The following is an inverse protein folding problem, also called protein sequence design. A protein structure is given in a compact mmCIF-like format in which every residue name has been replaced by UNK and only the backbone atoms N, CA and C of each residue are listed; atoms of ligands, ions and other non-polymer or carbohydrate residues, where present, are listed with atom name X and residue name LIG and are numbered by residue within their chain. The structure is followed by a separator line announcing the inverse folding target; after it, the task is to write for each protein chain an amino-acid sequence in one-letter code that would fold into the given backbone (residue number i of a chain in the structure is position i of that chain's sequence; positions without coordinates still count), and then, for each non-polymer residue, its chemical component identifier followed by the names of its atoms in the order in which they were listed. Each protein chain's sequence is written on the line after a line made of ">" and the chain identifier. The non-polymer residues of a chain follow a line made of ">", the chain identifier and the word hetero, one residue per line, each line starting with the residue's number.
data_IF_190870420034
#
_entry.id   IF_190870420034
#
_cell.length_a   1.000
_cell.length_b   1.000
_cell.length_c   1.000
_cell.angle_alpha   90.00
_cell.angle_beta   90.00
_cell.angle_gamma   90.00
#
_symmetry.space_group_name_H-M   'P 1'
#
loop_
_entity.id
_entity.type
_entity.pdbx_description
1 polymer ?
#
# COMPACT_ATOMS: atom_id res chain seq x y z
N UNK A 1 -9.31 4.99 6.71
CA UNK A 1 -8.46 5.21 5.67
C UNK A 1 -9.03 4.73 4.28
N UNK A 2 -9.97 3.88 4.34
CA UNK A 2 -10.46 4.00 3.11
C UNK A 2 -10.91 5.30 2.45
N UNK A 3 -11.51 6.36 2.74
CA UNK A 3 -11.79 7.82 2.27
C UNK A 3 -10.55 8.35 1.42
N UNK A 4 -9.23 7.71 2.27
CA UNK A 4 -8.29 8.40 1.43
C UNK A 4 -7.67 8.21 0.66
N UNK A 5 -7.43 6.57 0.39
CA UNK A 5 -7.30 5.72 -0.75
C UNK A 5 -8.50 6.38 -1.90
N UNK A 6 -9.84 6.10 -1.72
CA UNK A 6 -10.69 6.81 -2.45
C UNK A 6 -10.29 8.22 -3.28
N UNK A 7 -9.87 9.12 -2.36
CA UNK A 7 -9.49 10.63 -2.90
C UNK A 7 -7.89 10.64 -3.32
N UNK A 8 -7.04 9.84 -3.47
CA UNK A 8 -5.85 9.77 -3.56
C UNK A 8 -5.83 8.51 -5.01
N UNK A 9 -6.78 7.51 -4.83
CA UNK A 9 -6.54 6.48 -5.85
C UNK A 9 -7.90 6.14 -6.21
N UNK A 10 -8.39 6.72 -6.60
CA UNK A 10 -9.97 6.57 -7.47
C UNK A 10 -10.14 5.64 -8.27
N UNK A 11 -10.77 4.40 -7.99
CA UNK A 11 -11.17 3.47 -8.68
C UNK A 11 -11.17 3.85 -10.06
N UNK A 12 -10.58 3.58 -11.26
CA UNK A 12 -11.07 3.53 -12.80
C UNK A 12 -10.94 4.95 -13.09
N UNK A 13 -10.12 6.13 -12.51
CA UNK A 13 -9.24 7.31 -12.72
C UNK A 13 -7.73 7.19 -12.33
N UNK A 14 -7.29 7.23 -13.60
CA UNK A 14 -5.77 7.39 -13.93
C UNK A 14 -4.80 8.26 -13.02
N UNK A 15 -4.28 8.16 -11.74
CA UNK A 15 -3.03 8.44 -11.52
C UNK A 15 -2.30 9.80 -12.31
N UNK A 16 -1.88 9.30 -13.63
CA UNK A 16 -0.99 9.67 -14.42
C UNK A 16 -1.62 11.06 -14.89
N UNK A 17 -2.85 11.18 -14.67
CA UNK A 17 -3.53 12.40 -14.99
C UNK A 17 -4.08 12.85 -13.65
N UNK A 18 -4.42 13.06 -12.92
CA UNK A 18 -4.57 13.66 -11.92
C UNK A 18 -4.02 13.69 -10.47
N UNK A 19 -2.78 12.79 -10.24
CA UNK A 19 -2.34 12.91 -9.17
C UNK A 19 -0.35 12.58 -10.18
N UNK A 20 0.08 12.95 -10.70
CA UNK A 20 1.23 12.49 -11.44
C UNK A 20 2.60 12.95 -10.61
N UNK A 21 2.38 13.89 -9.36
CA UNK A 21 3.33 13.78 -8.48
C UNK A 21 3.51 12.26 -7.93
N UNK A 22 2.80 11.78 -7.85
CA UNK A 22 2.88 9.99 -6.86
C UNK A 22 3.55 9.04 -7.54
N UNK A 23 3.95 9.26 -9.22
CA UNK A 23 4.86 8.83 -9.94
C UNK A 23 6.10 9.28 -9.73
N UNK A 24 6.74 10.71 -9.34
CA UNK A 24 7.76 11.14 -8.99
C UNK A 24 9.05 10.32 -7.96
N UNK A 25 7.88 9.96 -7.57
CA UNK A 25 9.26 8.93 -6.35
C UNK A 25 9.52 7.53 -6.71
N UNK A 26 10.35 7.87 -6.65
CA UNK A 26 11.77 6.65 -6.93
C UNK A 26 11.66 5.59 -5.87
N UNK A 27 11.08 5.34 -4.61
CA UNK A 27 11.05 4.69 -3.19
C UNK A 27 9.45 4.37 -3.56
N UNK A 28 9.49 3.13 -3.75
CA UNK A 28 7.81 2.52 -3.51
C UNK A 28 8.29 1.64 -2.46
N UNK A 29 9.07 1.17 -1.54
CA UNK A 29 9.38 0.03 -0.37
C UNK A 29 9.32 0.91 0.66
N UNK A 30 9.51 -0.17 1.86
CA UNK A 30 9.75 0.36 3.35
C UNK A 30 10.89 -0.20 3.62
N UNK A 31 11.37 0.92 4.18
CA UNK A 31 12.90 1.43 4.64
C UNK A 31 12.95 1.06 6.12
N UNK A 32 13.21 0.04 6.72
CA UNK A 32 13.36 0.30 8.42
C UNK A 32 15.05 1.25 8.91
N UNK A 33 14.67 1.98 9.69
CA UNK A 33 15.46 2.36 10.24
C UNK A 33 16.04 1.85 11.43
N UNK A 34 15.23 1.34 12.70
CA UNK A 34 15.57 0.57 14.02
C UNK A 34 14.64 -0.91 13.71
N UNK A 35 15.15 -2.09 14.13
CA UNK A 35 15.23 -2.71 14.43
C UNK A 35 13.60 -2.62 15.05
N UNK A 36 12.64 -3.54 14.49
CA UNK A 36 11.15 -3.54 14.68
C UNK A 36 10.46 -4.56 14.09
N UNK A 37 9.32 -5.03 14.87
CA UNK A 37 8.09 -5.31 13.87
C UNK A 37 7.56 -4.58 13.29
N UNK A 38 7.09 -5.39 11.80
CA UNK A 38 6.84 -4.99 10.56
C UNK A 38 5.61 -5.81 10.54
N UNK A 39 4.08 -4.97 9.88
CA UNK A 39 2.90 -5.62 9.89
C UNK A 39 2.17 -5.09 8.00
N UNK A 40 1.33 -6.20 7.99
CA UNK A 40 0.88 -5.42 6.33
C UNK A 40 -1.00 -5.85 6.90
N UNK A 41 -1.32 -4.67 6.45
CA UNK A 41 -2.87 -4.62 6.65
C UNK A 41 -3.36 -4.06 5.25
N UNK A 42 -4.56 -4.96 5.19
CA UNK A 42 -5.43 -4.91 3.35
C UNK A 42 -5.95 -4.01 4.02
N UNK A 43 -6.83 -3.18 3.04
CA UNK A 43 -7.62 -1.96 2.83
C UNK A 43 -8.42 -2.13 1.90
N UNK A 44 -7.99 -2.47 0.51
CA UNK A 44 -8.69 -2.85 -0.58
C UNK A 44 -8.47 -3.44 -1.28
N UNK A 45 -9.05 -3.50 -2.90
CA UNK A 45 -8.81 -4.44 -4.06
C UNK A 45 -9.85 -3.52 -4.80
N UNK A 46 -9.54 -3.23 -6.03
CA UNK A 46 -10.33 -2.79 -7.16
C UNK A 46 -10.31 -3.78 -8.29
N UNK A 47 -9.48 -4.45 -8.27
CA UNK A 47 -8.60 -5.08 -9.48
C UNK A 47 -9.98 -6.72 -10.03
N UNK A 48 -10.22 -6.99 -11.54
CA UNK A 48 -11.07 -8.17 -11.59
C UNK A 48 -10.20 -9.46 -11.92
N UNK A 49 -8.84 -9.38 -10.81
CA UNK A 49 -7.87 -10.46 -11.28
C UNK A 49 -7.84 -10.89 -9.60
N UNK A 50 -7.65 -12.53 -9.61
CA UNK A 50 -7.17 -13.20 -8.36
C UNK A 50 -5.62 -12.94 -7.93
N UNK A 51 -5.57 -11.76 -7.82
CA UNK A 51 -3.66 -11.71 -7.46
C UNK A 51 -3.06 -12.22 -6.69
N UNK A 52 -1.95 -12.14 -6.48
CA UNK A 52 -0.92 -12.82 -4.85
C UNK A 52 0.08 -11.69 -4.72
N UNK A 53 -0.15 -11.22 -3.49
CA UNK A 53 0.61 -10.13 -3.20
C UNK A 53 2.02 -11.01 -2.08
N UNK A 54 2.95 -10.43 -2.82
CA UNK A 54 4.31 -11.11 -1.99
C UNK A 54 5.11 -9.88 -1.32
N UNK A 55 6.19 -10.34 -0.81
CA UNK A 55 7.05 -9.56 -0.61
C UNK A 55 8.81 -10.15 -0.83
N UNK A 56 9.68 -9.30 -0.73
CA UNK A 56 11.28 -10.08 -0.22
C UNK A 56 12.22 -8.98 0.28
N UNK A 57 13.29 -8.83 0.45
CA UNK A 57 13.79 -7.90 1.24
C UNK A 57 15.39 -7.99 0.87
N UNK A 58 15.97 -6.49 0.77
CA UNK A 58 17.53 -6.73 0.77
C UNK A 58 18.12 -5.31 1.91
N UNK A 59 19.21 -5.36 1.89
CA UNK A 59 20.10 -4.25 2.10
C UNK A 59 19.73 -3.52 1.64
N UNK A 60 19.29 -2.36 2.80
CA UNK A 60 19.14 -0.54 2.17
C UNK A 60 19.76 0.22 1.47
N UNK A 61 19.85 0.29 -0.02
CA UNK A 61 21.13 1.05 -0.87
C UNK A 61 21.48 -0.35 -1.78
N UNK A 62 20.94 -1.53 -1.58
CA UNK A 62 21.70 -2.23 -2.68
C UNK A 62 20.14 -3.05 -2.95
N UNK A 63 19.31 -2.39 -3.66
CA UNK A 63 18.20 -2.87 -4.52
C UNK A 63 18.62 -4.18 -5.51
N UNK A 64 18.13 -5.27 -5.59
CA UNK A 64 17.96 -6.24 -6.80
C UNK A 64 18.19 -5.64 -8.12
N UNK A 65 18.90 -6.00 -9.26
CA UNK A 65 19.04 -5.62 -10.38
C UNK A 65 18.51 -6.91 -11.48
N UNK A 66 18.30 -7.74 -10.48
CA UNK A 66 17.08 -8.99 -11.65
C UNK A 66 16.53 -9.46 -10.64
N UNK A 67 15.06 -10.14 -11.00
CA UNK A 67 14.28 -10.91 -10.76
C UNK A 67 14.14 -11.99 -10.28
N UNK A 68 15.90 -12.56 -10.78
CA UNK A 68 16.13 -13.84 -10.93
C UNK A 68 17.70 -14.00 -10.33
N UNK A 69 18.13 -15.26 -9.98
CA UNK A 69 19.41 -15.52 -9.96
C UNK A 69 20.05 -15.28 -8.24
N UNK A 70 19.08 -15.03 -7.37
CA UNK A 70 19.71 -15.29 -6.16
C UNK A 70 20.59 -13.68 -6.07
N UNK A 71 20.76 -13.36 -4.31
CA UNK A 71 21.54 -12.18 -4.06
C UNK A 71 22.93 -12.40 -4.45
N UNK A 72 23.22 -13.57 -4.27
CA UNK A 72 24.82 -13.78 -5.07
C UNK A 72 25.04 -13.33 -6.59
N UNK A 73 24.09 -12.97 -6.93
CA UNK A 73 24.33 -12.53 -8.60
C UNK A 73 23.52 -11.50 -8.74
N UNK A 74 23.12 -10.31 -7.94
CA UNK A 74 22.13 -9.81 -7.79
C UNK A 74 20.97 -9.87 -8.63
N UNK A 75 20.14 -10.94 -7.89
CA UNK A 75 18.73 -10.98 -7.99
C UNK A 75 17.90 -11.56 -6.54
N UNK A 76 17.05 -12.09 -6.86
CA UNK A 76 16.19 -11.85 -5.71
C UNK A 76 16.35 -13.47 -5.15
N UNK A 77 16.45 -13.58 -3.86
CA UNK A 77 16.71 -15.34 -3.39
C UNK A 77 15.20 -15.58 -3.10
N UNK A 78 14.17 -15.01 -2.42
CA UNK A 78 12.99 -15.73 -2.38
C UNK A 78 12.16 -14.65 -1.97
N UNK A 79 10.96 -15.19 -2.71
CA UNK A 79 9.45 -14.41 -2.29
C UNK A 79 8.86 -15.01 -1.64
N UNK A 80 8.41 -14.05 -0.55
CA UNK A 80 7.57 -14.56 0.17
C UNK A 80 6.07 -13.89 0.38
N UNK A 81 5.07 -14.66 0.45
CA UNK A 81 3.80 -14.44 0.35
C UNK A 81 3.09 -14.39 1.33
N UNK A 82 2.17 -12.79 0.81
CA UNK A 82 1.64 -11.94 2.35
C UNK A 82 0.16 -12.70 2.45
N UNK A 83 -0.62 -12.26 1.12
CA UNK A 83 -2.07 -12.98 1.11
C UNK A 83 -1.95 -13.81 -0.49
N UNK A 84 -2.09 -14.67 -0.18
CA UNK A 84 -1.95 -15.68 -1.80
C UNK A 84 -3.10 -15.72 -2.82
N UNK A 85 -3.92 -15.17 -1.96
CA UNK A 85 -4.91 -14.56 -2.90
C UNK A 85 -5.65 -12.71 -2.22
N UNK A 86 -5.29 -11.99 -3.11
CA UNK A 86 -5.20 -10.68 -2.44
C UNK A 86 -6.76 -10.20 -2.91
N UNK A 87 -7.36 -11.04 -3.24
CA UNK A 87 -8.64 -10.80 -3.65
C UNK A 87 -9.80 -10.09 -1.92
N UNK A 88 -10.49 -9.42 -2.45
CA UNK A 88 -11.92 -9.07 -1.08
C UNK A 88 -12.85 -10.06 -0.91
N UNK A 89 -13.50 -10.32 0.08
CA UNK A 89 -14.30 -10.96 0.51
C UNK A 89 -15.49 -10.62 -0.84
N UNK A 90 -16.04 -11.37 -1.72
CA UNK A 90 -17.50 -11.14 -2.67
C UNK A 90 -16.11 -10.63 -4.32
N UNK A 91 -15.10 -10.41 -3.93
CA UNK A 91 -14.55 -10.35 -5.48
C UNK A 91 -13.31 -11.28 -5.37
N UNK A 92 -13.77 -12.78 -5.44
CA UNK A 92 -12.81 -13.74 -5.67
C UNK A 92 -12.12 -13.84 -5.00
N UNK A 93 -12.03 -13.30 -3.57
CA UNK A 93 -11.45 -13.73 -2.49
C UNK A 93 -12.27 -13.73 -0.86
N UNK A 94 -11.05 -13.68 0.13
CA UNK A 94 -11.60 -13.72 1.73
C UNK A 94 -11.29 -12.21 1.82
N UNK A 95 -10.34 -11.60 1.84
CA UNK A 95 -10.31 -10.62 2.48
C UNK A 95 -10.90 -9.69 2.70
N UNK A 96 -10.96 -9.03 3.79
CA UNK A 96 -11.60 -7.51 4.38
C UNK A 96 -10.47 -6.84 4.84
N UNK A 97 -11.00 -5.35 4.90
CA UNK A 97 -10.13 -4.32 5.42
C UNK A 97 -10.11 -4.35 6.75
N UNK A 98 -8.92 -4.54 7.42
CA UNK A 98 -7.82 -4.64 8.44
C UNK A 98 -7.50 -5.52 8.92
N UNK A 99 -8.06 -6.87 8.07
CA UNK A 99 -6.66 -8.10 7.83
C UNK A 99 -5.44 -8.26 7.76
N UNK A 100 -4.86 -8.55 8.74
CA UNK A 100 -3.33 -8.14 9.04
C UNK A 100 -2.63 -9.48 9.26
N UNK A 101 -1.14 -9.08 8.71
CA UNK A 101 -0.28 -10.23 8.65
C UNK A 101 0.87 -9.87 9.28
N UNK A 102 1.72 -9.87 10.03
CA UNK A 102 3.04 -10.26 10.69
C UNK A 102 4.25 -10.00 9.85
N UNK A 103 4.91 -9.88 9.11
CA UNK A 103 6.08 -10.22 7.93
C UNK A 103 7.01 -10.53 8.71
N UNK A 104 7.44 -10.09 9.95
CA UNK A 104 8.35 -10.32 11.22
C UNK A 104 8.93 -9.42 11.21
N UNK A 105 10.66 -9.28 12.29
CA UNK A 105 11.01 -8.78 12.81
C UNK A 105 12.26 -8.80 12.02
N UNK A 106 12.45 -7.45 11.37
CA UNK A 106 13.71 -6.65 10.62
C UNK A 106 14.44 -5.67 11.63
N UNK A 107 15.73 -5.51 11.18
CA UNK A 107 17.14 -4.98 11.51
C UNK A 107 16.60 -3.69 10.40
N UNK A 108 17.26 -2.84 11.29
CA UNK A 108 17.85 -1.71 10.96
C UNK A 108 18.71 -1.69 9.55
N UNK A 109 18.22 -0.66 8.30
CA UNK A 109 18.88 -0.81 6.68
C UNK A 109 18.46 -2.21 5.83
N UNK A 110 17.26 -2.78 6.75
CA UNK A 110 16.69 -3.57 5.81
C UNK A 110 15.70 -2.61 4.81
N UNK A 111 15.49 -3.21 3.13
CA UNK A 111 14.51 -2.60 2.60
C UNK A 111 13.59 -4.22 2.57
N UNK A 112 12.36 -3.73 2.39
CA UNK A 112 11.10 -4.37 2.50
C UNK A 112 10.37 -3.68 0.69
N UNK A 113 10.88 -5.53 0.07
CA UNK A 113 9.91 -4.47 -1.33
C UNK A 113 8.87 -5.41 -1.72
N UNK A 114 8.18 -5.06 -2.31
CA UNK A 114 6.89 -6.01 -2.47
C UNK A 114 6.51 -6.44 -4.09
N UNK A 115 5.79 -6.93 -4.38
CA UNK A 115 6.01 -8.27 -5.72
C UNK A 115 4.13 -8.14 -5.61
N UNK A 116 3.64 -8.01 -6.95
CA UNK A 116 2.35 -8.35 -6.82
C UNK A 116 2.42 -9.43 -8.35
N UNK A 117 1.90 -11.01 -8.24
CA UNK A 117 1.53 -11.85 -9.06
C UNK A 117 0.39 -11.65 -9.64
N UNK A 118 -0.05 -11.13 -10.70
CA UNK A 118 -1.48 -11.45 -11.82
C UNK A 118 -1.65 -12.40 -11.89
N UNK A 119 -2.52 -12.14 -11.55
CA UNK A 119 -3.95 -13.07 -11.65
C UNK A 119 -3.50 -14.88 -11.12
N UNK A 120 -2.96 -14.93 -10.36
CA UNK A 120 -2.21 -16.09 -9.86
C UNK A 120 -2.54 -17.22 -9.15
N UNK A 121 -3.79 -16.68 -8.32
CA UNK A 121 -4.26 -16.92 -7.25
C UNK A 121 -4.72 -18.64 -8.49
N UNK A 122 -4.89 -19.79 -8.18
CA UNK A 122 -5.35 -21.26 -8.54
C UNK A 122 -6.80 -21.77 -8.04
N UNK A 123 -7.42 -20.74 -7.42
CA UNK A 123 -8.17 -21.44 -6.55
C UNK A 123 -7.65 -22.60 -5.27
N UNK A 124 -6.72 -22.84 -5.52
CA UNK A 124 -6.03 -24.10 -4.59
C UNK A 124 -4.62 -23.79 -4.45
N UNK A 125 -3.76 -23.01 -4.41
CA UNK A 125 -2.54 -22.68 -4.67
C UNK A 125 -1.96 -21.47 -5.49
N UNK A 126 -1.12 -20.88 -5.89
CA UNK A 126 0.09 -19.97 -6.61
C UNK A 126 0.51 -20.16 -7.45
N UNK A 127 0.30 -19.57 -8.77
CA UNK A 127 1.25 -19.94 -9.74
C UNK A 127 2.05 -19.34 -9.96
N UNK A 128 3.37 -19.37 -9.30
CA UNK A 128 4.56 -18.71 -9.04
C UNK A 128 5.41 -18.21 -10.64
N UNK A 129 4.63 -18.99 -11.69
CA UNK A 129 5.20 -18.30 -12.94
C UNK A 129 4.22 -17.31 -13.80
N UNK A 130 3.44 -16.92 -13.21
CA UNK A 130 2.78 -15.79 -13.33
C UNK A 130 3.42 -14.57 -13.26
N UNK A 131 3.11 -13.48 -14.64
CA UNK A 131 3.39 -12.15 -14.52
C UNK A 131 3.70 -11.32 -13.13
N UNK A 132 4.98 -10.95 -12.88
CA UNK A 132 5.02 -10.07 -11.89
C UNK A 132 5.21 -8.85 -12.07
N UNK A 133 5.18 -8.03 -10.66
CA UNK A 133 4.83 -6.49 -11.24
C UNK A 133 5.77 -6.18 -9.28
N UNK A 134 6.77 -5.04 -9.99
CA UNK A 134 7.68 -5.35 -8.74
C UNK A 134 7.10 -3.92 -8.16
N UNK A 135 7.10 -3.43 -6.66
CA UNK A 135 7.66 -2.09 -6.26
C UNK A 135 9.08 -1.64 -7.09
N UNK A 136 10.09 -2.08 -7.46
CA UNK A 136 11.29 -1.39 -7.98
C UNK A 136 11.19 -1.45 -9.17
N UNK A 137 10.81 -0.58 -10.07
CA UNK A 137 10.54 -0.34 -11.27
C UNK A 137 11.48 -1.26 -12.17
N UNK A 138 12.62 -1.09 -12.15
CA UNK A 138 13.76 -1.26 -12.98
C UNK A 138 13.48 -2.96 -13.33
N UNK A 139 12.61 -3.23 -12.13
CA UNK A 139 12.40 -5.30 -12.28
C UNK A 139 11.46 -5.38 -13.15
N UNK A 140 10.26 -4.51 -13.46
CA UNK A 140 9.18 -4.30 -14.04
C UNK A 140 9.43 -4.94 -15.80
N UNK A 141 8.42 -5.36 -16.53
CA UNK A 141 9.19 -6.11 -17.74
C UNK A 141 8.74 -4.85 -19.17
N UNK A 142 8.25 -3.86 -18.74
CA UNK A 142 8.42 -3.01 -19.82
C UNK A 142 9.13 -2.42 -20.40
N UNK A 143 9.06 -2.11 -22.06
CA UNK A 143 10.62 -1.47 -22.13
C UNK A 143 10.90 -0.24 -22.32
N UNK A 144 9.67 0.52 -21.91
CA UNK A 144 9.55 2.12 -21.88
C UNK A 144 9.58 2.48 -20.28
N UNK A 145 10.94 3.24 -19.81
CA UNK A 145 11.08 3.46 -18.36
C UNK A 145 10.16 4.16 -17.66
N UNK A 146 9.72 4.68 -18.35
CA UNK A 146 8.18 5.77 -17.85
C UNK A 146 7.00 4.72 -17.56
N UNK A 147 6.74 3.31 -17.73
CA UNK A 147 5.85 2.79 -17.78
C UNK A 147 5.94 2.03 -16.28
N UNK A 148 7.81 1.82 -16.50
CA UNK A 148 7.94 0.49 -15.55
C UNK A 148 7.20 0.44 -13.95
N UNK A 149 6.70 1.92 -13.55
CA UNK A 149 6.20 1.82 -12.00
C UNK A 149 4.57 1.38 -12.22
N UNK A 150 4.80 0.33 -11.13
CA UNK A 150 3.10 -0.53 -10.77
C UNK A 150 3.07 -0.27 -9.21
N UNK A 151 3.41 0.39 -8.29
CA UNK A 151 3.88 0.47 -7.40
C UNK A 151 3.91 1.53 -6.95
N UNK A 152 2.70 2.17 -5.65
CA UNK A 152 2.98 3.49 -5.30
C UNK A 152 2.69 3.31 -3.44
N UNK A 153 3.76 4.52 -3.21
CA UNK A 153 3.54 5.10 -1.97
C UNK A 153 3.28 5.79 -1.57
N UNK A 154 2.25 6.01 -0.17
CA UNK A 154 1.86 7.42 0.21
C UNK A 154 1.98 7.22 1.58
N UNK A 155 1.94 8.59 2.66
CA UNK A 155 2.42 8.67 3.92
C UNK A 155 1.07 9.04 4.34
N UNK A 156 0.17 8.03 5.20
CA UNK A 156 -0.92 8.60 6.13
C UNK A 156 -0.42 8.68 7.11
N UNK A 157 -0.60 10.65 7.30
CA UNK A 157 -0.36 11.27 8.62
C UNK A 157 -1.21 11.29 9.91
N UNK A 158 -2.33 10.96 9.43
CA UNK A 158 -3.20 10.53 10.57
C UNK A 158 -3.28 9.32 10.93
N UNK A 159 -3.23 8.46 10.70
CA UNK A 159 -2.55 6.78 11.17
C UNK A 159 -1.46 6.56 11.08
N UNK A 160 -0.74 7.82 10.57
CA UNK A 160 1.18 6.65 11.10
C UNK A 160 1.58 5.91 10.10
N UNK A 161 1.14 5.23 9.17
CA UNK A 161 1.08 4.70 8.22
C UNK A 161 1.50 4.53 6.32
N UNK A 162 2.60 3.83 6.31
CA UNK A 162 2.87 4.09 4.91
C UNK A 162 1.74 2.93 3.89
N UNK A 163 0.65 4.24 3.23
CA UNK A 163 0.13 3.10 1.85
C UNK A 163 0.60 2.78 1.46
N UNK A 164 0.68 1.33 0.14
CA UNK A 164 0.79 1.09 -0.61
C UNK A 164 -0.38 0.76 -2.13
N UNK A 165 0.26 0.86 -2.80
CA UNK A 165 -0.86 0.22 -3.49
C UNK A 165 -0.17 -0.18 -5.22
N UNK A 166 -0.83 -1.02 -5.95
CA UNK A 166 -0.13 -1.61 -7.15
C UNK A 166 -1.31 -1.51 -8.56
N UNK A 167 -0.53 -1.12 -9.18
CA UNK A 167 -1.32 -1.76 -10.69
C UNK A 167 -1.09 -2.95 -11.08
N UNK A 168 -1.83 -4.14 -11.23
CA UNK A 168 -2.10 -5.74 -12.06
C UNK A 168 -1.77 -5.78 -13.59
N UNK A 169 -1.93 -4.38 -14.38
CA UNK A 169 -1.78 -4.92 -15.73
C UNK A 169 -0.44 -4.14 -16.27
N UNK A 170 0.22 -4.93 -17.34
CA UNK A 170 0.98 -4.10 -18.17
C UNK A 170 0.92 -2.97 -18.76
N UNK A 171 1.49 -1.62 -18.55
CA UNK A 171 0.94 -0.30 -18.92
C UNK A 171 1.22 0.02 -20.14
N UNK A 172 2.23 -0.79 -20.57
CA UNK A 172 2.95 -0.77 -22.49
C UNK A 172 1.71 -1.30 -23.11
N UNK A 173 1.12 -2.40 -22.73
CA UNK A 173 0.20 -2.78 -24.04
C UNK A 173 -1.25 -2.21 -23.88
N UNK A 174 -1.26 -1.12 -23.01
CA UNK A 174 -2.94 -0.52 -23.05
C UNK A 174 -3.90 -1.39 -21.99
N UNK A 175 -3.84 -2.72 -21.56
CA UNK A 175 -4.62 -3.07 -20.66
C UNK A 175 -5.05 -2.20 -18.88
N UNK A 176 -3.95 -1.67 -18.69
CA UNK A 176 -3.94 -1.12 -17.65
C UNK A 176 -4.71 0.67 -17.95
N UNK A 177 -5.85 0.75 -16.47
CA UNK A 177 -6.46 2.03 -16.39
C UNK A 177 -5.65 2.94 -16.03
N UNK A 178 -4.48 2.51 -14.98
CA UNK A 178 -3.55 3.39 -13.76
C UNK A 178 -4.24 4.21 -13.30
N UNK A 179 -4.75 3.39 -11.92
CA UNK A 179 -5.46 4.06 -10.93
C UNK A 179 -4.53 3.57 -10.09
N UNK A 180 -4.21 2.35 -10.32
CA UNK A 180 -2.95 1.79 -9.08
C UNK A 180 -3.86 1.22 -7.96
N UNK A 181 -5.10 1.09 -7.69
CA UNK A 181 -6.04 0.61 -6.89
C UNK A 181 -6.05 -0.71 -6.60
N UNK A 182 -5.77 -1.76 -7.57
CA UNK A 182 -5.87 -3.16 -7.71
C UNK A 182 -5.32 -3.99 -6.69
N UNK A 183 -4.82 -3.72 -5.40
CA UNK A 183 -4.42 -4.17 -4.09
C UNK A 183 -3.88 -2.35 -3.80
N UNK A 184 -4.18 -2.73 -2.53
CA UNK A 184 -3.99 -1.64 -1.47
C UNK A 184 -4.13 -1.92 -0.43
N UNK A 185 -2.70 -1.49 0.63
CA UNK A 185 -2.22 -2.07 1.58
C UNK A 185 -1.51 -1.05 2.70
N UNK A 186 -1.91 -1.28 3.97
CA UNK A 186 -0.48 -0.34 4.32
C UNK A 186 0.50 -1.16 5.38
N UNK A 187 1.55 -0.60 5.55
CA UNK A 187 2.72 -1.09 6.46
C UNK A 187 2.70 0.06 7.76
N UNK A 188 2.72 -1.06 9.13
CA UNK A 188 2.95 -0.47 10.10
C UNK A 188 4.21 -1.11 10.95
N UNK A 189 4.86 0.03 11.88
CA UNK A 189 5.99 -0.92 12.72
C UNK A 189 5.04 -0.90 13.99
N UNK A 190 5.99 -1.04 15.12
CA UNK A 190 6.18 -0.79 16.02
C UNK A 190 7.45 -0.69 16.86
N UNK A 191 7.92 0.54 17.50
CA UNK A 191 7.47 1.85 16.82
C UNK A 191 7.18 1.71 15.96
N UNK A 192 5.96 3.19 15.49
CA UNK A 192 5.82 3.63 14.30
C UNK A 192 7.06 4.59 13.13
N UNK A 193 7.77 5.19 14.30
CA UNK A 193 9.16 5.93 13.43
C UNK A 193 10.15 4.52 12.99
N UNK A 194 9.94 3.25 13.36
CA UNK A 194 10.49 2.40 12.89
C UNK A 194 11.04 2.24 10.90
N UNK A 195 9.72 2.52 10.87
CA UNK A 195 10.40 2.87 9.17
C UNK A 195 9.99 4.14 8.72
N UNK A 196 10.59 4.40 7.71
CA UNK A 196 10.92 5.53 6.83
C UNK A 196 9.87 6.37 6.18
N UNK A 197 9.46 7.63 6.77
CA UNK A 197 8.59 8.18 5.70
C UNK A 197 9.04 9.53 4.97
N UNK A 198 10.61 9.16 5.24
CA UNK A 198 11.09 10.43 4.08
C UNK A 198 11.41 10.09 2.36
N UNK A 199 10.32 10.97 2.48
CA UNK A 199 10.58 11.58 0.89
C UNK A 199 9.49 10.28 -0.18
N UNK A 200 8.07 10.27 1.06
CA UNK A 200 7.44 9.72 0.33
C UNK A 200 5.92 10.91 0.75
N UNK A 201 5.33 11.05 -0.57
CA UNK A 201 4.17 11.72 -0.89
C UNK A 201 2.81 11.61 0.41
N UNK A 202 2.08 11.99 0.88
CA UNK A 202 0.96 12.24 1.78
C UNK A 202 0.28 11.88 0.47
N UNK A 203 -0.69 11.01 1.27
CA UNK A 203 -2.25 10.59 0.47
C UNK A 203 -3.16 12.41 0.36
N UNK A 204 -3.82 12.02 -0.43
CA UNK A 204 -4.92 13.14 -0.65
C UNK A 204 -5.86 13.19 0.29
N UNK A 205 -6.19 14.41 1.12
CA UNK A 205 -6.94 14.53 2.29
C UNK A 205 -8.31 14.47 1.90
N UNK A 206 -8.55 14.95 0.61
CA UNK A 206 -9.77 15.19 0.23
C UNK A 206 -10.19 16.61 0.08
N UNK A 207 -11.51 16.71 0.08
CA UNK A 207 -11.79 18.33 0.10
C UNK A 207 -12.23 18.30 1.26
N UNK A 208 -12.24 19.87 1.89
CA UNK A 208 -12.31 20.58 3.10
C UNK A 208 -12.91 21.70 2.78
N UNK A 209 -14.49 21.22 2.95
CA UNK A 209 -15.14 22.44 2.37
C UNK A 209 -15.18 23.87 3.26
N UNK A 210 -15.00 24.16 4.48
CA UNK A 210 -14.68 24.80 5.64
C UNK A 210 -13.39 25.25 5.65
N UNK A 211 -12.29 24.51 5.31
CA UNK A 211 -10.80 25.36 5.95
C UNK A 211 -10.15 24.92 7.57
N UNK A 212 -11.45 24.05 8.10
CA UNK A 212 -10.72 24.09 9.50
C UNK A 212 -9.43 22.73 9.72
N UNK A 213 -8.64 22.23 8.16
CA UNK A 213 -8.13 21.38 8.26
C UNK A 213 -8.68 20.00 8.56
N UNK A 214 -9.25 19.95 8.45
CA UNK A 214 -10.07 18.60 8.16
C UNK A 214 -10.77 17.84 7.27
N UNK A 215 -10.42 16.96 5.99
CA UNK A 215 -11.10 16.52 5.55
C UNK A 215 -12.77 16.63 5.60
N UNK A 216 -13.91 16.79 4.63
CA UNK A 216 -14.97 16.47 5.21
C UNK A 216 -15.10 15.32 5.53
N UNK A 217 -14.68 14.00 4.55
CA UNK A 217 -14.70 12.94 4.93
C UNK A 217 -14.99 12.26 6.65
N UNK A 218 -13.60 13.10 6.84
CA UNK A 218 -13.16 12.90 8.23
C UNK A 218 -13.76 13.77 9.33
N UNK A 219 -14.63 14.74 9.17
CA UNK A 219 -15.23 15.77 9.70
C UNK A 219 -16.60 15.72 9.46
N UNK A 220 -17.01 15.50 11.38
CA UNK A 220 -18.31 15.83 11.56
C UNK A 220 -19.29 16.88 11.25
N UNK A 221 -18.72 17.83 10.77
CA UNK A 221 -18.88 18.88 10.32
C UNK A 221 -18.71 19.97 9.63
N UNK A 222 -18.65 18.95 8.27
CA UNK A 222 -17.86 19.92 7.04
C UNK A 222 -17.82 21.18 6.56
N UNK A 223 -18.78 21.95 7.49
CA UNK A 223 -19.23 23.26 6.67
C UNK A 223 -19.15 24.11 7.96
N UNK A 224 -18.45 23.93 8.92
CA UNK A 224 -18.49 25.04 10.65
C UNK A 224 -17.22 24.72 10.51
N UNK A 225 -16.38 25.85 9.99
CA UNK A 225 -14.83 25.98 10.45
C UNK A 225 -14.54 25.96 12.29
N UNK A 226 -14.97 25.61 12.88
CA UNK A 226 -14.93 26.20 14.58
C UNK A 226 -14.69 24.72 15.04
N UNK A 227 -15.16 23.38 14.39
CA UNK A 227 -15.90 22.53 15.07
C UNK A 227 -15.60 21.20 13.85
N UNK A 228 -14.83 20.15 14.38
CA UNK A 228 -13.96 18.90 13.54
C UNK A 228 -14.65 17.70 14.07
N UNK A 229 -15.23 17.62 15.16
CA UNK A 229 -15.39 16.73 15.83
C UNK A 229 -16.29 16.22 16.65
N UNK A 230 -17.51 15.19 16.97
CA UNK A 230 -18.39 15.30 18.15
C UNK A 230 -17.37 15.05 19.58
N UNK A 231 -17.31 15.59 20.10
CA UNK A 231 -16.80 15.53 21.70
C UNK A 231 -18.20 14.98 22.28
N UNK A 232 -17.63 13.96 23.09
CA UNK A 232 -18.54 13.13 24.34
C UNK A 232 -17.87 13.11 25.66
N UNK A 233 -18.40 13.85 26.30
CA UNK A 233 -18.74 14.08 27.78
C UNK A 233 -18.91 12.82 28.71
N UNK A 234 -17.88 12.34 29.72
CA UNK A 234 -18.46 10.76 30.01
C UNK A 234 -19.06 11.21 30.98
N UNK A 235 -20.55 11.04 30.89
CA UNK A 235 -21.72 10.91 31.96
C UNK A 235 -21.14 10.57 33.41
N UNK A 236 -21.20 10.98 34.32
CA UNK A 236 -20.92 10.85 35.72
C UNK A 236 -22.12 9.97 35.95
N UNK A 237 -22.05 8.36 35.97
CA UNK A 237 -23.29 7.67 36.61
C UNK A 237 -22.11 7.24 37.64
N UNK A 238 -22.76 7.79 39.04
CA UNK A 238 -22.61 7.17 40.01
C UNK A 238 -23.49 5.83 40.05
N UNK A 239 -22.21 4.72 40.44
CA UNK A 239 -23.36 3.35 40.77
C UNK A 239 -23.53 3.21 42.04
N UNK A 240 -24.62 3.50 42.45
CA UNK A 240 -25.07 2.69 44.24
C UNK A 240 -24.59 2.10 44.36
N UNK A 241 -23.66 1.89 44.97
CA UNK A 241 -23.08 0.31 45.95
C UNK A 241 -24.28 -0.72 46.07
N UNK A 242 -24.18 -1.58 45.27
CA UNK A 242 -25.13 -2.77 45.45
C UNK A 242 -24.46 -3.62 46.82
#
# INVERSE_FOLDING_TARGET
>A
MLSFVNSSLPEGISVVKTHPQYLQNTVNNVVVLQKSDVWITFVSEGAGYENVLGYFTFQTGNPPTSATGGTANGGIDKITYIFPNASAKGSGGGLISGDKVKLGTFDAGTTIAFVLLQNAWTGSGVNANATKFYSINSLNPEKDPTLKQHAIILYDPVHQVDLLSFDDQDRQTGGSDNDFNDVVFYASSNPVTAISQTGIPAVDPGKDSDGDGVPDQTDAFPNDPTRAFISYYPSQTTFANI
#
